data_IF_841055419805
#
_entry.id   IF_841055419805
#
_cell.length_a   1.000
_cell.length_b   1.000
_cell.length_c   1.000
_cell.angle_alpha   90.00
_cell.angle_beta   90.00
_cell.angle_gamma   90.00
#
_symmetry.space_group_name_H-M   'P 1'
#
loop_
_entity.id
_entity.type
_entity.pdbx_description
1 polymer ?
#
# COMPACT_ATOMS: atom_id res chain seq x y z
N UNK A 1 -45.50 -6.65 5.88
CA UNK A 1 -44.34 -5.80 6.15
C UNK A 1 -43.22 -6.82 6.43
N UNK A 2 -42.13 -7.26 5.92
CA UNK A 2 -41.08 -7.95 6.69
C UNK A 2 -39.96 -8.72 5.92
N UNK A 3 -40.41 -8.21 4.39
CA UNK A 3 -39.18 -8.98 3.35
C UNK A 3 -38.08 -8.21 2.80
N UNK A 4 -38.45 -6.57 2.62
CA UNK A 4 -37.92 -5.77 1.85
C UNK A 4 -36.48 -5.28 2.82
N UNK A 5 -36.46 -5.21 4.08
CA UNK A 5 -35.42 -4.77 5.32
C UNK A 5 -34.44 -6.25 5.40
N UNK A 6 -34.86 -7.73 4.79
CA UNK A 6 -33.79 -8.68 4.60
C UNK A 6 -32.84 -8.42 3.58
N UNK A 7 -33.81 -7.69 2.72
CA UNK A 7 -32.69 -7.58 1.12
C UNK A 7 -31.55 -6.61 1.67
N UNK A 8 -32.42 -5.34 2.05
CA UNK A 8 -31.48 -4.20 2.19
C UNK A 8 -30.60 -4.47 3.73
N UNK A 9 -30.92 -5.08 4.66
CA UNK A 9 -30.06 -5.93 4.93
C UNK A 9 -29.03 -6.76 4.85
N UNK A 10 -29.35 -7.09 3.88
CA UNK A 10 -28.18 -8.58 2.99
C UNK A 10 -27.38 -7.54 1.92
N UNK A 11 -27.75 -6.82 1.06
CA UNK A 11 -27.17 -5.66 0.45
C UNK A 11 -26.17 -4.98 1.02
N UNK A 12 -26.34 -4.20 2.30
CA UNK A 12 -25.44 -3.72 3.54
C UNK A 12 -24.18 -4.53 4.03
N UNK A 13 -24.53 -5.76 4.09
CA UNK A 13 -23.52 -6.55 4.45
C UNK A 13 -22.62 -6.83 3.36
N UNK A 14 -22.54 -7.20 2.39
CA UNK A 14 -22.23 -7.25 1.23
C UNK A 14 -21.46 -6.23 0.91
N UNK A 15 -21.94 -4.90 0.91
CA UNK A 15 -21.08 -3.51 0.59
C UNK A 15 -20.07 -3.57 1.72
N UNK A 16 -20.09 -4.22 3.22
CA UNK A 16 -19.27 -4.15 4.29
C UNK A 16 -18.29 -5.19 4.45
N UNK A 17 -18.83 -6.28 3.32
CA UNK A 17 -17.88 -7.76 3.57
C UNK A 17 -15.76 -6.95 2.29
N UNK A 18 -16.33 -6.23 1.85
CA UNK A 18 -15.29 -5.58 0.40
C UNK A 18 -14.70 -4.74 1.20
N UNK A 19 -14.77 -4.01 2.35
CA UNK A 19 -14.12 -2.85 2.92
C UNK A 19 -12.80 -3.30 3.60
N UNK A 20 -12.61 -3.96 4.48
CA UNK A 20 -11.81 -4.39 5.16
C UNK A 20 -10.39 -4.73 5.36
N UNK A 21 -10.15 -5.16 4.10
CA UNK A 21 -8.81 -5.58 3.85
C UNK A 21 -8.01 -4.97 2.58
N UNK A 22 -8.34 -3.85 1.97
CA UNK A 22 -7.99 -3.02 0.74
C UNK A 22 -7.93 -1.54 0.98
N UNK A 23 -6.50 -1.40 0.70
CA UNK A 23 -6.46 0.37 0.20
C UNK A 23 -7.51 0.92 -0.13
N UNK A 24 -7.93 2.42 0.38
CA UNK A 24 -8.98 2.92 -0.70
C UNK A 24 -8.29 3.45 -2.06
N UNK A 25 -9.60 3.37 -3.50
CA UNK A 25 -8.47 3.18 -4.42
C UNK A 25 -7.63 4.94 -4.25
N UNK A 26 -6.57 4.81 -4.03
CA UNK A 26 -5.68 6.18 -4.19
C UNK A 26 -6.15 7.00 -5.44
N UNK A 27 -6.92 7.87 -5.22
CA UNK A 27 -7.31 8.95 -6.37
C UNK A 27 -5.70 9.98 -6.53
N UNK A 28 -5.94 10.03 -7.59
CA UNK A 28 -4.73 10.91 -8.60
C UNK A 28 -5.05 12.02 -8.07
N UNK A 29 -3.90 12.73 -7.39
CA UNK A 29 -4.30 14.19 -6.82
C UNK A 29 -3.23 15.06 -7.75
N UNK A 30 -3.90 15.82 -8.58
CA UNK A 30 -3.33 16.81 -9.15
C UNK A 30 -2.53 16.33 -10.75
N UNK A 31 -3.08 14.87 -11.22
CA UNK A 31 -3.07 14.04 -12.14
C UNK A 31 -1.39 13.50 -12.24
N UNK A 32 -0.98 13.27 -10.43
CA UNK A 32 -0.32 12.14 -10.39
C UNK A 32 -0.49 10.80 -9.50
N UNK A 33 -0.43 9.92 -10.40
CA UNK A 33 -0.30 8.70 -9.69
C UNK A 33 -0.32 8.39 -8.36
N UNK A 34 -0.90 7.87 -7.81
CA UNK A 34 -0.72 7.77 -6.04
C UNK A 34 -1.05 6.29 -5.73
N UNK A 35 -0.36 5.33 -5.07
CA UNK A 35 0.08 3.94 -4.75
C UNK A 35 0.29 3.54 -2.86
N UNK A 36 -1.12 2.68 -2.77
CA UNK A 36 -1.23 2.53 -1.69
C UNK A 36 0.24 1.40 -1.07
N UNK A 37 0.23 1.62 0.33
CA UNK A 37 1.96 1.60 0.35
C UNK A 37 1.56 1.60 2.03
N UNK A 38 2.19 0.29 2.94
CA UNK A 38 2.31 -0.43 3.87
C UNK A 38 3.34 -0.05 4.75
N UNK A 39 4.14 0.93 5.43
CA UNK A 39 5.53 1.51 5.87
C UNK A 39 5.70 0.28 6.64
N UNK A 40 7.17 -0.64 6.78
CA UNK A 40 7.73 -1.00 7.54
C UNK A 40 7.64 -0.15 9.37
N UNK A 41 7.31 -1.16 9.83
CA UNK A 41 6.62 -0.78 11.49
C UNK A 41 6.18 -0.36 11.87
N UNK A 42 4.43 0.06 10.64
CA UNK A 42 3.70 0.57 10.92
C UNK A 42 2.27 -0.58 9.95
N UNK A 43 1.10 -0.41 11.11
CA UNK A 43 0.13 -1.31 10.70
C UNK A 43 -0.63 -0.25 9.62
N UNK A 44 -0.66 0.80 9.83
CA UNK A 44 -1.63 1.43 9.01
C UNK A 44 -0.93 1.49 7.23
N UNK A 45 -1.82 1.62 6.30
CA UNK A 45 -1.72 1.31 5.03
C UNK A 45 -1.96 2.82 4.41
N UNK A 46 -1.18 3.48 4.03
CA UNK A 46 -1.39 4.87 3.29
C UNK A 46 -1.40 5.14 1.64
N UNK A 47 -1.68 6.07 0.99
CA UNK A 47 -1.74 6.73 -0.34
C UNK A 47 -0.26 7.22 -0.44
N UNK A 48 0.72 7.30 -1.01
CA UNK A 48 1.85 7.65 -1.23
C UNK A 48 2.21 7.87 -2.74
N UNK A 49 2.81 9.13 -3.32
CA UNK A 49 3.31 9.40 -4.63
C UNK A 49 4.41 8.42 -4.80
N UNK A 50 4.30 7.88 -6.21
CA UNK A 50 5.17 7.15 -6.54
C UNK A 50 6.88 7.61 -6.47
N UNK A 51 7.91 6.85 -6.37
CA UNK A 51 9.20 7.39 -5.93
C UNK A 51 9.54 8.29 -7.41
N UNK A 52 10.32 9.30 -7.17
CA UNK A 52 10.84 9.95 -8.33
C UNK A 52 12.52 9.36 -8.93
N UNK A 53 12.87 9.82 -9.56
CA UNK A 53 13.95 9.31 -10.62
C UNK A 53 14.80 9.45 -9.54
N UNK A 54 16.09 8.43 -9.16
CA UNK A 54 16.92 8.56 -8.11
C UNK A 54 16.71 8.29 -6.63
N UNK A 55 14.85 7.63 -6.62
CA UNK A 55 14.61 7.77 -5.47
C UNK A 55 14.57 6.34 -4.93
N UNK A 56 14.19 6.18 -3.44
CA UNK A 56 14.07 4.77 -3.08
C UNK A 56 12.65 3.66 -3.84
N UNK A 57 12.55 2.91 -4.30
CA UNK A 57 11.52 2.58 -4.55
C UNK A 57 11.57 0.91 -3.93
N UNK A 58 10.01 0.17 -4.46
CA UNK A 58 10.41 -1.23 -4.39
C UNK A 58 9.36 -1.89 -5.46
N UNK A 59 9.25 -2.80 -5.69
CA UNK A 59 8.97 -3.99 -6.32
C UNK A 59 7.76 -4.84 -5.79
N UNK A 60 8.27 -5.11 -4.23
CA UNK A 60 7.48 -6.10 -3.42
C UNK A 60 5.80 -5.33 -3.22
N UNK A 61 5.16 -6.16 -3.72
CA UNK A 61 3.43 -5.86 -3.66
C UNK A 61 3.03 -7.20 -3.34
N UNK A 62 2.20 -6.77 -2.07
CA UNK A 62 0.69 -8.01 -1.19
C UNK A 62 -0.48 -7.17 -1.50
N UNK A 63 -1.30 -7.90 -1.88
CA UNK A 63 -2.64 -7.44 -2.17
C UNK A 63 -2.85 -6.24 -2.38
N UNK A 64 -2.23 -5.93 -3.61
CA UNK A 64 -1.89 -4.63 -4.45
C UNK A 64 -1.78 -3.34 -3.10
N UNK A 65 -0.54 -3.97 -2.27
CA UNK A 65 -0.20 -3.22 -1.44
C UNK A 65 1.20 -2.58 -1.51
N UNK A 66 1.70 -1.84 -1.64
CA UNK A 66 3.30 -1.58 -1.72
C UNK A 66 4.30 -2.13 -0.40
N UNK A 67 5.00 -2.44 -0.01
CA UNK A 67 5.67 -2.79 1.46
C UNK A 67 6.69 -1.70 1.51
N UNK A 68 7.18 -1.21 2.71
CA UNK A 68 7.61 -0.39 3.18
C UNK A 68 7.82 0.75 1.99
N UNK A 69 7.87 0.38 0.69
CA UNK A 69 8.15 2.15 0.13
C UNK A 69 7.63 2.35 -0.97
N UNK A 70 7.17 3.28 -1.77
CA UNK A 70 6.02 2.85 -2.77
C UNK A 70 6.64 2.82 -4.16
N UNK A 71 6.47 2.31 -5.28
CA UNK A 71 6.97 2.15 -6.52
C UNK A 71 7.39 3.36 -7.10
N UNK A 72 8.17 3.20 -7.86
CA UNK A 72 8.73 3.85 -8.94
C UNK A 72 7.31 4.76 -9.17
N UNK A 73 7.58 6.28 -9.56
CA UNK A 73 6.40 7.00 -10.71
C UNK A 73 6.52 6.19 -12.42
N UNK A 74 5.34 6.49 -12.87
CA UNK A 74 4.88 6.13 -14.22
C UNK A 74 6.09 6.49 -14.93
N UNK A 75 6.56 5.64 -15.92
CA UNK A 75 7.32 5.28 -16.80
C UNK A 75 8.83 5.67 -16.40
N UNK A 76 9.01 5.33 -15.14
CA UNK A 76 10.79 4.97 -14.19
C UNK A 76 10.35 3.34 -13.87
N UNK A 77 11.05 2.35 -14.18
CA UNK A 77 12.04 1.37 -13.54
C UNK A 77 12.73 1.28 -12.42
N UNK A 78 12.25 0.19 -11.58
CA UNK A 78 12.56 0.20 -10.24
C UNK A 78 13.62 -0.96 -10.08
N UNK A 79 14.55 -0.32 -10.81
CA UNK A 79 15.54 -1.42 -10.87
C UNK A 79 16.31 -1.55 -9.22
N UNK A 80 16.34 -3.22 -8.78
CA UNK A 80 16.14 -3.73 -7.29
C UNK A 80 18.00 -3.88 -7.52
N UNK A 81 18.53 -2.83 -6.95
CA UNK A 81 19.44 -2.20 -6.52
C UNK A 81 19.76 -2.43 -4.82
N UNK A 82 19.86 -3.60 -4.64
CA UNK A 82 20.31 -4.09 -3.20
C UNK A 82 19.95 -3.23 -1.87
N UNK A 83 18.87 -3.41 -1.79
CA UNK A 83 18.44 -3.65 -0.68
C UNK A 83 18.44 -4.62 0.60
N UNK A 84 19.25 -5.51 0.35
CA UNK A 84 19.71 -6.37 1.56
C UNK A 84 20.97 -5.95 1.78
N UNK A 85 20.42 -5.72 3.55
CA UNK A 85 21.71 -5.60 4.15
C UNK A 85 22.00 -4.45 5.00
N UNK A 86 20.45 -3.88 5.94
CA UNK A 86 20.96 -3.26 6.59
C UNK A 86 21.65 -3.60 8.01
N UNK A 87 22.74 -3.43 7.81
CA UNK A 87 23.56 -4.51 8.96
C UNK A 87 23.56 -3.35 10.09
N UNK A 88 22.41 -3.85 10.60
CA UNK A 88 22.66 -3.12 12.32
C UNK A 88 23.23 -4.61 12.86
N UNK A 89 24.78 -4.72 13.04
CA UNK A 89 25.28 -5.42 14.15
C UNK A 89 25.56 -4.42 14.86
N UNK A 90 25.14 -4.13 15.83
CA UNK A 90 24.90 -3.05 17.33
C UNK A 90 26.22 -4.19 17.26
N UNK A 91 27.56 -3.86 17.89
CA UNK A 91 28.36 -4.62 18.54
C UNK A 91 29.01 -4.01 19.14
N UNK A 92 28.35 -3.29 20.44
CA UNK A 92 28.71 -3.31 22.09
C UNK A 92 29.56 -4.33 22.47
N UNK A 93 31.18 -4.41 22.61
CA UNK A 93 31.09 -5.38 23.60
C UNK A 93 32.99 -5.51 23.55
N UNK A 94 33.65 -5.26 24.38
CA UNK A 94 34.67 -5.12 25.26
C UNK A 94 35.86 -4.09 25.05
#
# INVERSE_FOLDING_TARGET
MNKFIFIVFCILMAVTCQTVNSCPPCEDVKGEKRYCVQPLGFLMKMCEKGAKEGGRCTTEVKDDVYMGLPPCKEGLTCNAREGAESDSSDSLDG
#
